data_IF_885841546042
#
_entry.id   IF_885841546042
#
_cell.length_a   1.000
_cell.length_b   1.000
_cell.length_c   1.000
_cell.angle_alpha   90.00
_cell.angle_beta   90.00
_cell.angle_gamma   90.00
#
_symmetry.space_group_name_H-M   'P 1'
#
loop_
_entity.id
_entity.type
_entity.pdbx_description
1 polymer ?
#
# COMPACT_ATOMS: atom_id res chain seq x y z
N UNK A 1 -17.75 12.59 8.31
CA UNK A 1 -17.45 12.56 7.16
C UNK A 1 -16.48 11.35 7.07
N UNK A 2 -15.98 10.60 6.49
CA UNK A 2 -14.78 9.72 6.25
C UNK A 2 -13.59 9.68 6.84
N UNK A 3 -13.83 8.81 8.06
CA UNK A 3 -12.32 8.25 8.86
C UNK A 3 -11.14 7.49 8.05
N UNK A 4 -9.57 7.77 8.44
CA UNK A 4 -8.66 6.63 7.56
C UNK A 4 -7.58 6.91 8.61
N UNK A 5 -6.94 5.78 8.70
CA UNK A 5 -5.68 5.39 9.75
C UNK A 5 -4.58 5.98 8.77
N UNK A 6 -4.38 7.40 8.73
CA UNK A 6 -2.79 6.96 8.14
C UNK A 6 -1.46 7.83 9.23
N UNK A 7 -0.31 7.39 8.95
CA UNK A 7 0.79 6.99 10.09
C UNK A 7 0.79 6.51 10.90
N UNK A 8 -0.43 5.55 11.50
CA UNK A 8 -1.30 5.03 12.56
C UNK A 8 -1.75 6.56 14.15
N UNK A 9 -2.07 7.09 12.80
CA UNK A 9 -3.69 8.18 13.63
C UNK A 9 -4.85 8.07 12.66
N UNK A 10 -5.78 8.23 13.10
CA UNK A 10 -7.01 8.26 12.89
C UNK A 10 -7.09 9.44 12.41
N UNK A 11 -7.38 9.82 11.33
CA UNK A 11 -7.51 11.73 10.26
C UNK A 11 -9.18 11.18 9.59
N UNK A 12 -9.16 12.92 9.38
CA UNK A 12 -10.53 12.61 8.50
C UNK A 12 -9.84 12.41 6.80
N UNK A 13 -10.62 11.90 6.41
CA UNK A 13 -10.12 11.65 4.85
C UNK A 13 -10.84 12.94 3.75
N UNK A 14 -9.49 13.51 3.36
CA UNK A 14 -10.76 14.54 2.01
C UNK A 14 -10.59 14.29 0.61
N UNK A 15 -10.02 12.87 0.67
CA UNK A 15 -9.82 12.02 -0.63
C UNK A 15 -11.40 11.57 -1.02
N UNK A 16 -11.96 11.42 -2.33
CA UNK A 16 -13.30 10.40 -2.95
C UNK A 16 -12.60 9.69 -3.52
N UNK A 17 -12.80 8.37 -3.40
CA UNK A 17 -12.48 7.13 -4.31
C UNK A 17 -13.60 6.72 -5.60
N UNK A 18 -12.99 7.27 -6.73
CA UNK A 18 -13.84 7.12 -7.89
C UNK A 18 -13.64 5.69 -8.20
N UNK A 19 -14.39 4.62 -8.58
CA UNK A 19 -15.25 3.65 -9.05
C UNK A 19 -16.04 3.34 -10.03
N UNK A 20 -15.60 3.05 -10.93
CA UNK A 20 -15.77 2.59 -12.71
C UNK A 20 -17.08 1.95 -12.06
N UNK A 21 -18.12 1.89 -12.55
CA UNK A 21 -19.04 -0.23 -12.73
C UNK A 21 -18.52 -0.46 -13.65
N UNK A 22 -19.09 -1.57 -13.58
CA UNK A 22 -18.60 -2.82 -14.54
C UNK A 22 -19.26 -2.43 -15.46
N UNK A 23 -18.29 -2.46 -16.67
CA UNK A 23 -18.60 -2.40 -17.87
C UNK A 23 -17.70 -0.96 -18.24
N UNK A 24 -18.35 0.10 -17.70
CA UNK A 24 -18.29 1.63 -17.57
C UNK A 24 -16.93 2.02 -18.26
N UNK A 25 -16.66 2.83 -19.23
CA UNK A 25 -15.53 3.03 -19.91
C UNK A 25 -14.44 4.07 -19.20
N UNK A 26 -13.24 3.88 -19.10
CA UNK A 26 -12.81 4.84 -18.02
C UNK A 26 -12.52 5.65 -18.79
N UNK A 27 -12.22 5.63 -20.12
CA UNK A 27 -11.90 7.28 -20.64
C UNK A 27 -13.32 8.34 -20.73
N UNK A 28 -14.33 7.66 -20.59
CA UNK A 28 -15.69 8.16 -20.50
C UNK A 28 -16.30 8.75 -19.13
N UNK A 29 -15.70 8.68 -18.03
CA UNK A 29 -15.63 8.36 -16.57
C UNK A 29 -15.71 9.73 -15.98
N UNK A 30 -16.59 10.26 -15.33
CA UNK A 30 -16.76 12.12 -14.96
C UNK A 30 -15.88 11.65 -13.42
N UNK A 31 -14.87 12.49 -13.84
CA UNK A 31 -13.70 12.82 -12.27
C UNK A 31 -14.29 14.00 -12.10
N UNK A 32 -15.16 13.89 -10.48
CA UNK A 32 -15.59 15.08 -9.86
C UNK A 32 -14.67 16.33 -9.44
N UNK A 33 -14.49 17.28 -9.04
CA UNK A 33 -14.17 18.26 -8.49
C UNK A 33 -13.67 18.14 -7.11
N UNK A 34 -12.33 18.88 -7.25
CA UNK A 34 -11.81 18.42 -5.62
C UNK A 34 -10.16 17.22 -5.55
N UNK A 35 -10.46 17.07 -4.72
CA UNK A 35 -9.48 15.88 -4.33
C UNK A 35 -10.17 14.51 -4.64
N UNK A 36 -9.50 13.52 -5.68
CA UNK A 36 -10.39 12.62 -6.36
C UNK A 36 -9.19 11.44 -6.46
N UNK A 37 -9.28 10.23 -5.93
CA UNK A 37 -8.13 8.83 -6.10
C UNK A 37 -9.17 8.18 -7.57
N UNK A 38 -8.44 8.66 -8.86
CA UNK A 38 -9.10 7.85 -9.70
C UNK A 38 -8.62 6.61 -10.15
N UNK A 39 -9.30 5.55 -10.96
CA UNK A 39 -8.43 4.36 -11.37
C UNK A 39 -7.72 4.69 -12.33
N UNK A 40 -6.48 3.71 -11.96
CA UNK A 40 -5.06 3.63 -13.30
C UNK A 40 -5.67 3.78 -14.55
N UNK A 41 -6.44 2.81 -14.97
CA UNK A 41 -6.87 3.09 -16.52
C UNK A 41 -7.33 4.71 -17.05
N UNK A 42 -8.86 5.38 -16.00
CA UNK A 42 -9.09 6.28 -15.96
C UNK A 42 -7.89 7.41 -16.19
N UNK A 43 -6.72 7.77 -15.39
CA UNK A 43 -5.75 8.19 -15.37
C UNK A 43 -4.99 7.93 -17.02
N UNK A 44 -4.88 7.11 -17.24
CA UNK A 44 -4.12 6.32 -18.13
C UNK A 44 -5.01 7.32 -19.88
N UNK A 45 -6.28 7.31 -19.67
CA UNK A 45 -7.10 7.57 -20.92
C UNK A 45 -7.74 8.96 -20.91
N UNK A 46 -7.30 10.34 -19.56
CA UNK A 46 -7.53 11.21 -19.17
C UNK A 46 -6.63 12.21 -18.97
N UNK A 47 -5.33 11.30 -19.05
CA UNK A 47 -4.21 12.37 -18.35
C UNK A 47 -4.11 13.76 -19.08
N UNK A 48 -3.93 14.00 -20.05
CA UNK A 48 -3.98 15.28 -20.44
C UNK A 48 -4.76 16.62 -20.00
N UNK A 49 -6.28 15.97 -19.91
CA UNK A 49 -7.83 16.50 -19.12
C UNK A 49 -7.00 16.86 -17.60
N UNK A 50 -6.61 15.68 -16.93
CA UNK A 50 -5.65 15.89 -15.21
C UNK A 50 -4.90 16.13 -14.86
N UNK A 51 -3.63 16.56 -15.94
CA UNK A 51 -2.83 16.94 -15.68
C UNK A 51 -2.23 18.10 -14.49
N UNK A 52 -3.19 18.94 -14.97
CA UNK A 52 -3.52 20.78 -14.19
C UNK A 52 -3.53 20.47 -12.53
N UNK A 53 -4.84 19.70 -12.76
CA UNK A 53 -5.31 19.19 -11.32
C UNK A 53 -4.63 18.05 -10.66
N UNK A 54 -3.68 17.52 -11.16
CA UNK A 54 -2.82 16.20 -10.53
C UNK A 54 -1.82 17.69 -10.03
N UNK A 55 -1.54 18.33 -11.18
CA UNK A 55 -0.32 18.99 -10.37
C UNK A 55 -0.61 20.01 -9.50
N UNK A 56 -1.95 20.33 -9.26
CA UNK A 56 -2.45 21.18 -7.72
C UNK A 56 -3.17 20.36 -6.81
N UNK A 57 -2.21 19.23 -6.56
CA UNK A 57 -2.59 18.32 -5.70
C UNK A 57 -3.88 17.59 -5.78
N UNK A 58 -4.72 17.28 -6.66
CA UNK A 58 -6.52 17.02 -6.80
C UNK A 58 -6.38 15.65 -6.98
N UNK A 59 -5.61 15.37 -7.66
CA UNK A 59 -5.91 14.01 -8.34
C UNK A 59 -4.60 12.52 -7.89
N UNK A 60 -5.07 11.89 -7.07
CA UNK A 60 -4.65 10.85 -6.83
C UNK A 60 -4.97 9.30 -7.88
N UNK A 61 -4.11 8.65 -7.38
CA UNK A 61 -4.09 6.83 -8.67
C UNK A 61 -4.77 5.54 -7.59
N UNK A 62 -5.06 4.94 -8.22
CA UNK A 62 -5.19 3.56 -7.42
C UNK A 62 -5.01 2.55 -8.56
N UNK A 63 -4.72 1.56 -8.37
CA UNK A 63 -4.42 0.23 -8.67
C UNK A 63 -5.32 -0.38 -8.50
N UNK A 64 -5.85 -1.36 -9.34
CA UNK A 64 -6.73 -2.46 -9.31
C UNK A 64 -6.20 -4.19 -9.05
N UNK A 65 -6.52 -4.60 -8.70
CA UNK A 65 -5.83 -6.27 -8.39
C UNK A 65 -4.78 -6.57 -9.20
N UNK A 66 -5.09 -6.61 -10.91
CA UNK A 66 -4.48 -7.23 -11.48
C UNK A 66 -3.23 -6.59 -12.67
N UNK A 67 -3.49 -4.91 -12.10
CA UNK A 67 -2.58 -3.64 -12.27
C UNK A 67 -1.10 -3.78 -12.14
N UNK A 68 -0.10 -3.73 -12.69
CA UNK A 68 1.27 -3.50 -12.22
C UNK A 68 1.76 -2.08 -11.72
N UNK A 69 2.75 -1.88 -10.37
CA UNK A 69 3.47 -1.18 -10.55
C UNK A 69 4.33 -0.21 -11.35
N UNK A 70 4.96 -1.04 -12.41
CA UNK A 70 5.11 -0.34 -13.53
C UNK A 70 4.91 0.31 -13.91
N UNK A 71 3.49 0.35 -14.02
CA UNK A 71 2.96 1.13 -15.37
C UNK A 71 3.43 2.91 -14.98
N UNK A 72 3.30 3.73 -13.76
CA UNK A 72 3.34 4.36 -13.56
C UNK A 72 5.10 4.99 -12.94
N UNK A 73 6.43 4.30 -13.60
CA UNK A 73 7.67 4.64 -13.11
C UNK A 73 7.83 5.92 -13.80
N UNK A 74 8.19 6.49 -12.87
CA UNK A 74 8.69 7.86 -13.61
C UNK A 74 7.75 9.31 -13.56
N UNK A 75 6.65 8.42 -12.70
CA UNK A 75 5.40 9.54 -12.59
C UNK A 75 5.06 9.42 -11.35
N UNK A 76 5.26 8.99 -10.58
CA UNK A 76 4.71 8.26 -9.02
C UNK A 76 4.92 9.43 -8.00
N UNK A 77 6.00 10.21 -8.01
CA UNK A 77 6.55 11.49 -7.71
C UNK A 77 5.43 12.31 -8.04
N UNK A 78 4.57 12.49 -8.78
CA UNK A 78 3.39 13.15 -8.76
C UNK A 78 2.11 13.42 -8.14
N UNK A 79 1.94 11.84 -7.55
CA UNK A 79 0.82 11.87 -7.04
C UNK A 79 0.83 12.16 -5.73
N UNK A 80 0.17 12.71 -5.23
CA UNK A 80 -0.42 13.09 -3.54
C UNK A 80 -0.87 11.72 -2.74
N UNK A 81 -1.31 11.03 -3.87
CA UNK A 81 -1.73 9.85 -2.78
C UNK A 81 -2.35 8.69 -4.48
N UNK A 82 -1.17 7.46 -3.82
CA UNK A 82 -0.96 6.05 -4.62
C UNK A 82 -1.83 5.41 -3.77
N UNK A 83 -3.32 4.76 -4.29
CA UNK A 83 -3.95 3.59 -3.53
C UNK A 83 -3.80 2.43 -4.29
N UNK A 84 -3.49 1.47 -3.44
CA UNK A 84 -4.48 -0.16 -3.95
C UNK A 84 -5.38 -0.55 -3.74
N UNK A 85 -5.94 -1.38 -4.68
CA UNK A 85 -7.51 -1.79 -4.18
C UNK A 85 -7.52 -3.71 -3.74
N UNK A 86 -8.49 -3.44 -2.77
CA UNK A 86 -8.56 -4.78 -2.33
C UNK A 86 -10.16 -5.34 -2.38
N UNK A 87 -10.25 -5.70 -3.57
CA UNK A 87 -11.67 -6.17 -3.98
C UNK A 87 -12.40 -6.90 -3.17
N UNK A 88 -11.14 -7.80 -2.61
CA UNK A 88 -11.63 -8.86 -1.12
C UNK A 88 -10.61 -9.86 -0.75
N UNK A 89 -10.73 -9.65 0.58
CA UNK A 89 -10.08 -9.73 1.35
C UNK A 89 -8.91 -10.86 1.38
N UNK A 90 -9.28 -11.71 0.18
CA UNK A 90 -8.45 -12.91 -0.15
C UNK A 90 -7.64 -12.53 -1.18
N UNK A 91 -7.29 -11.42 -1.87
CA UNK A 91 -6.76 -10.95 -2.90
C UNK A 91 -5.35 -10.42 -2.09
N UNK A 92 -3.97 -11.26 -2.12
CA UNK A 92 -2.95 -10.82 -1.91
C UNK A 92 -2.21 -9.83 -3.02
N UNK A 93 -2.61 -9.73 -4.19
CA UNK A 93 -1.68 -8.89 -5.25
C UNK A 93 -1.50 -8.05 -4.91
N UNK A 94 -2.31 -7.27 -3.64
CA UNK A 94 -2.31 -5.32 -3.60
C UNK A 94 -1.24 -5.64 -2.38
N UNK A 95 -1.07 -6.65 -2.13
CA UNK A 95 0.66 -6.52 -1.29
C UNK A 95 1.73 -6.86 -1.85
N UNK A 96 2.03 -7.42 -3.28
CA UNK A 96 3.29 -7.47 -4.21
C UNK A 96 3.30 -5.87 -4.65
N UNK A 97 2.23 -5.43 -5.43
CA UNK A 97 2.18 -3.73 -5.40
C UNK A 97 2.79 -3.19 -5.15
N UNK A 98 2.47 -3.35 -3.63
CA UNK A 98 2.92 -2.35 -2.49
C UNK A 98 4.64 -2.32 -1.76
N UNK A 99 4.70 -3.36 -2.13
CA UNK A 99 6.31 -3.70 -1.95
C UNK A 99 7.28 -3.22 -3.06
N UNK A 100 6.76 -3.11 -4.34
CA UNK A 100 7.08 -3.02 -5.51
C UNK A 100 7.51 -1.55 -5.62
N UNK A 101 6.47 -0.85 -5.43
CA UNK A 101 6.13 0.50 -5.20
C UNK A 101 6.97 1.22 -4.33
N UNK A 102 7.09 0.38 -2.87
CA UNK A 102 8.15 1.40 -2.43
C UNK A 102 9.96 0.69 -2.39
N UNK A 103 9.96 -0.41 -2.72
CA UNK A 103 11.34 -1.36 -2.71
C UNK A 103 12.03 -0.61 -3.99
N UNK A 104 11.25 -1.05 -5.54
CA UNK A 104 11.83 -0.89 -6.71
C UNK A 104 11.39 0.35 -7.39
N UNK A 105 10.81 0.86 -7.01
CA UNK A 105 10.35 2.21 -7.67
C UNK A 105 10.06 3.53 -6.71
N UNK A 106 11.00 2.97 -5.87
CA UNK A 106 11.20 3.63 -4.53
C UNK A 106 10.30 5.44 -4.02
N UNK A 107 8.79 5.13 -4.17
CA UNK A 107 7.70 5.87 -3.83
C UNK A 107 7.91 6.34 -2.31
N UNK A 108 7.24 7.12 -1.94
CA UNK A 108 7.59 7.50 -0.49
C UNK A 108 6.24 8.57 -0.21
N UNK A 109 5.34 8.71 -1.04
CA UNK A 109 4.51 9.20 -0.47
C UNK A 109 3.12 8.87 0.13
N UNK A 110 2.06 8.68 0.06
CA UNK A 110 1.15 8.42 0.91
C UNK A 110 0.26 7.24 -0.41
N UNK A 111 0.80 5.85 0.63
CA UNK A 111 0.50 4.61 0.10
C UNK A 111 -0.88 3.94 0.43
N UNK A 112 -1.99 4.01 0.15
CA UNK A 112 -3.01 3.69 0.70
C UNK A 112 -3.63 2.23 0.65
N UNK A 113 -4.02 1.73 1.32
CA UNK A 113 -5.37 0.31 0.86
C UNK A 113 -6.45 1.02 1.21
N UNK A 114 -7.59 0.34 0.13
CA UNK A 114 -8.40 0.75 -0.27
C UNK A 114 -9.17 -0.40 -0.42
N UNK A 115 -10.51 -0.32 -0.32
CA UNK A 115 -11.48 -1.51 -0.52
C UNK A 115 -11.72 -2.09 0.48
N UNK A 116 -11.63 -4.06 0.62
CA UNK A 116 -11.98 -4.67 2.07
C UNK A 116 -10.84 -4.87 2.66
N UNK A 117 -10.35 -3.71 3.39
CA UNK A 117 -9.12 -3.68 4.35
C UNK A 117 -9.91 -4.19 5.82
N UNK A 118 -9.30 -5.17 6.32
CA UNK A 118 -9.13 -5.45 7.47
C UNK A 118 -8.27 -5.54 8.51
N UNK A 119 -8.89 -5.42 9.86
CA UNK A 119 -8.10 -4.96 10.95
C UNK A 119 -6.91 -5.86 10.81
N UNK A 120 -7.24 -7.38 10.89
CA UNK A 120 -5.86 -8.39 10.78
C UNK A 120 -4.90 -8.56 9.77
N UNK A 121 -5.34 -7.85 8.71
CA UNK A 121 -4.34 -7.41 7.81
C UNK A 121 -3.62 -6.13 7.77
N UNK A 122 -3.83 -5.25 8.47
CA UNK A 122 -3.16 -4.07 9.12
C UNK A 122 -1.37 -4.27 9.54
N UNK A 123 -1.33 -5.23 10.00
CA UNK A 123 0.25 -5.54 10.54
C UNK A 123 0.94 -5.49 9.06
N UNK A 124 0.36 -6.45 8.60
CA UNK A 124 1.08 -7.10 7.43
C UNK A 124 1.43 -6.07 5.94
N UNK A 125 -0.05 -5.24 6.05
CA UNK A 125 0.01 -4.19 5.07
C UNK A 125 0.78 -3.15 5.40
N UNK A 126 1.02 -2.79 6.83
CA UNK A 126 2.48 -2.13 7.26
C UNK A 126 3.70 -2.22 6.99
N UNK A 127 4.01 -3.73 6.85
CA UNK A 127 5.24 -4.12 6.40
C UNK A 127 5.63 -4.24 5.22
N UNK A 128 4.80 -4.41 3.99
CA UNK A 128 5.16 -4.04 2.90
C UNK A 128 4.84 -2.34 2.29
N UNK A 129 4.35 -1.67 3.44
CA UNK A 129 5.28 -0.28 2.90
C UNK A 129 4.07 0.66 2.57
N UNK A 130 2.25 -0.21 3.25
CA UNK A 130 1.23 1.27 3.16
C UNK A 130 1.47 1.69 4.51
N UNK A 131 0.69 2.81 4.18
CA UNK A 131 1.00 4.25 5.45
C UNK A 131 -0.25 4.82 5.53
N UNK A 132 -1.43 4.49 4.61
CA UNK A 132 -2.58 4.56 5.09
C UNK A 132 -3.40 3.74 4.77
N UNK A 133 -4.79 3.89 5.62
CA UNK A 133 -5.78 2.53 5.19
C UNK A 133 -7.47 2.98 5.40
N UNK A 134 -8.13 2.73 4.08
CA UNK A 134 -9.39 2.63 4.17
C UNK A 134 -10.59 1.76 4.85
N UNK A 135 -10.16 1.76 5.97
CA UNK A 135 -11.10 0.17 6.56
C UNK A 135 -12.48 0.21 6.37
N UNK A 136 -12.96 -0.76 6.05
CA UNK A 136 -14.48 -0.78 6.15
C UNK A 136 -15.47 -0.19 6.95
N UNK A 137 -16.56 0.54 6.61
CA UNK A 137 -17.04 1.93 7.58
C UNK A 137 -17.86 0.98 8.41
N UNK A 138 -18.25 -0.10 8.15
CA UNK A 138 -18.93 -1.03 9.43
C UNK A 138 -18.24 -1.84 10.11
N UNK A 139 -17.15 -1.53 10.74
CA UNK A 139 -16.11 -1.83 11.39
C UNK A 139 -15.70 -0.58 12.52
N UNK A 140 -15.45 -0.86 13.67
CA UNK A 140 -14.49 0.36 14.65
C UNK A 140 -13.08 0.53 13.86
N UNK A 141 -12.62 1.55 14.03
CA UNK A 141 -11.46 2.15 12.99
C UNK A 141 -10.77 2.44 14.10
N UNK A 142 -11.16 2.36 15.84
CA UNK A 142 -10.38 2.68 16.95
C UNK A 142 -9.86 0.76 17.04
N UNK A 143 -10.78 0.08 16.91
CA UNK A 143 -10.48 -1.13 16.69
C UNK A 143 -9.18 -1.64 16.01
N UNK A 144 -9.44 -1.07 14.24
CA UNK A 144 -8.56 -1.49 12.93
C UNK A 144 -7.15 -0.86 13.67
N UNK A 145 -7.31 0.15 13.87
CA UNK A 145 -5.67 0.76 14.45
C UNK A 145 -4.79 -0.24 15.28
N UNK A 146 -5.28 -0.88 16.15
CA UNK A 146 -4.52 -1.38 17.39
C UNK A 146 -4.30 -3.02 16.45
N UNK A 147 -4.86 -2.87 14.99
CA UNK A 147 -4.36 -3.97 14.45
C UNK A 147 -2.63 -3.80 13.81
N UNK A 148 -2.19 -2.37 13.81
CA UNK A 148 -0.90 -2.19 13.18
C UNK A 148 0.11 -2.84 14.29
N UNK A 149 -0.41 -3.12 15.83
CA UNK A 149 0.49 -3.22 16.47
C UNK A 149 0.19 -4.75 16.90
N UNK A 150 -0.53 -5.49 16.51
CA UNK A 150 -0.66 -7.06 16.85
C UNK A 150 1.11 -8.02 17.22
N UNK A 151 1.89 -7.49 16.26
CA UNK A 151 2.99 -7.93 16.45
C UNK A 151 3.90 -7.48 16.92
N UNK A 152 4.76 -7.63 17.83
CA UNK A 152 6.46 -6.94 18.61
C UNK A 152 7.72 -6.82 17.30
N UNK A 153 7.62 -8.06 16.83
CA UNK A 153 8.60 -8.52 15.94
C UNK A 153 8.58 -9.09 15.21
N UNK A 154 9.25 -9.88 13.62
CA UNK A 154 8.71 -10.57 12.67
C UNK A 154 10.52 -11.09 12.26
N UNK A 155 9.88 -12.55 12.03
CA UNK A 155 11.05 -13.12 11.15
C UNK A 155 11.39 -12.36 10.04
N UNK A 156 10.80 -12.77 9.03
CA UNK A 156 11.52 -12.55 8.21
C UNK A 156 11.06 -10.85 7.30
N UNK A 157 12.38 -10.61 6.09
CA UNK A 157 12.60 -8.93 5.81
C UNK A 157 11.27 -8.66 4.86
N UNK A 158 10.89 -7.11 5.24
CA UNK A 158 10.30 -6.49 4.33
C UNK A 158 10.50 -5.09 4.22
N UNK A 159 9.78 -3.95 3.47
CA UNK A 159 10.05 -2.57 3.92
C UNK A 159 10.45 -1.76 4.93
N UNK A 160 9.57 -2.71 6.01
CA UNK A 160 9.89 -1.74 7.62
C UNK A 160 10.93 -2.34 7.93
N UNK A 161 11.79 -3.32 7.74
CA UNK A 161 12.70 -4.30 8.47
C UNK A 161 13.48 -5.25 7.33
N UNK A 162 14.56 -4.88 6.62
CA UNK A 162 14.99 -5.36 5.78
C UNK A 162 16.22 -6.38 5.60
N UNK A 163 16.70 -6.57 7.36
CA UNK A 163 17.18 -7.82 7.61
C UNK A 163 16.40 -8.85 8.47
N UNK A 164 16.75 -10.04 8.14
CA UNK A 164 15.67 -10.82 8.81
C UNK A 164 15.72 -11.29 10.12
N UNK A 165 15.09 -11.50 11.20
CA UNK A 165 15.19 -12.41 12.49
C UNK A 165 16.66 -12.88 12.63
N UNK A 166 17.08 -13.87 11.98
CA UNK A 166 18.10 -14.56 12.16
C UNK A 166 19.22 -14.29 11.89
N UNK A 167 19.30 -13.06 11.28
CA UNK A 167 20.80 -12.27 11.06
C UNK A 167 20.64 -10.41 12.31
N UNK A 168 19.31 -10.67 12.98
CA UNK A 168 19.60 -9.52 13.79
C UNK A 168 19.62 -9.96 15.41
N UNK A 169 19.20 -11.13 15.32
CA UNK A 169 19.61 -12.15 16.71
C UNK A 169 21.06 -13.04 16.71
N UNK A 170 21.89 -12.40 17.63
CA UNK A 170 23.10 -13.05 17.85
C UNK A 170 22.58 -14.95 18.94
N UNK A 171 22.80 -15.87 18.02
CA UNK A 171 22.21 -17.36 18.44
C UNK A 171 23.70 -17.55 19.56
N UNK A 172 23.39 -17.61 20.00
CA UNK A 172 24.24 -17.90 21.64
C UNK A 172 24.77 -19.12 21.43
N UNK A 173 25.27 -19.78 20.39
CA UNK A 173 25.59 -21.10 20.05
C UNK A 173 27.07 -20.89 20.00
N UNK A 174 28.03 -21.55 20.72
CA UNK A 174 29.33 -21.53 20.69
C UNK A 174 29.36 -21.87 18.96
N UNK A 175 30.22 -21.38 18.16
CA UNK A 175 30.67 -22.08 17.38
C UNK A 175 31.74 -22.97 17.78
N UNK A 176 30.94 -24.63 17.14
CA UNK A 176 31.32 -25.89 17.82
C UNK A 176 33.03 -25.62 17.06
N UNK A 177 34.05 -26.00 17.01
CA UNK A 177 35.29 -26.08 16.66
C UNK A 177 35.00 -26.29 15.36
N UNK A 178 35.90 -26.09 14.56
CA UNK A 178 36.61 -26.20 13.35
C UNK A 178 37.39 -27.56 13.77
N UNK A 179 36.90 -28.55 13.33
CA UNK A 179 37.26 -29.98 13.36
C UNK A 179 38.07 -29.79 12.37
N UNK A 180 39.54 -29.31 11.91
CA UNK A 180 40.66 -29.63 11.20
C UNK A 180 40.87 -30.71 11.60
N UNK A 181 40.48 -32.27 10.44
CA UNK A 181 41.16 -33.10 10.36
C UNK A 181 39.97 -34.06 11.35
N UNK A 182 40.19 -35.91 10.84
CA UNK A 182 41.22 -36.31 10.39
C UNK A 182 39.77 -37.31 9.04
N UNK A 183 40.87 -37.64 8.01
CA UNK A 183 39.88 -38.29 7.13
C UNK A 183 40.15 -40.01 7.35
N UNK A 184 38.63 -40.42 6.26
CA UNK A 184 39.09 -41.80 6.02
C UNK A 184 38.21 -41.32 4.12
#
# INVERSE_FOLDING_TARGET
MRKIIKHREIVEDSWIELRAAEGEDAAALTVPAGKVIVPLATWQAQADALTARRAAGEIGVWFASDERAETLQGELDKFAVVAVDFPKFTDGRGMSTAYNLRMRLGYKGELRAIGDVLRDQLFSMSRVGFNAYATRQDRSIEDALKGLTDFSETYSASVDQQVPLFRRHARGVPAETLEIGAGI
#
